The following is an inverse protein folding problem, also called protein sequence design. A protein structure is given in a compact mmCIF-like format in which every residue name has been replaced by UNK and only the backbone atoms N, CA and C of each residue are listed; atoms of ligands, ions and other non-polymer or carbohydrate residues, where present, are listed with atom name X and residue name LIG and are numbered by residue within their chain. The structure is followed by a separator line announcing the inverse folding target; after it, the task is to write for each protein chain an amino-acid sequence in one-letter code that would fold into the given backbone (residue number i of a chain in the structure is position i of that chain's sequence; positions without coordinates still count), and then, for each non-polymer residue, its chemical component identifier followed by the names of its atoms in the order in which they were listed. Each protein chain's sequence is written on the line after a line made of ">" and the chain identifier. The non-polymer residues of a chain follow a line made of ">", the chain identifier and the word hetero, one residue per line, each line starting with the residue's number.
data_IF_197483732278
#
_entry.id   IF_197483732278
#
_cell.length_a   1.000
_cell.length_b   1.000
_cell.length_c   1.000
_cell.angle_alpha   90.00
_cell.angle_beta   90.00
_cell.angle_gamma   90.00
#
_symmetry.space_group_name_H-M   'P 1'
#
loop_
_entity.id
_entity.type
_entity.pdbx_description
1 polymer ?
#
# COMPACT_ATOMS: atom_id res chain seq x y z
N UNK A 1 1.75 14.95 2.14
CA UNK A 1 1.61 14.01 1.68
C UNK A 1 0.16 14.35 0.57
N UNK A 2 0.50 14.21 -0.72
CA UNK A 2 -1.19 14.15 -1.32
C UNK A 2 -1.03 12.52 -1.28
N UNK A 3 -2.70 12.69 -1.52
CA UNK A 3 -3.18 11.06 -1.47
C UNK A 3 -4.95 10.60 -1.96
N UNK A 4 -5.00 9.43 -2.58
CA UNK A 4 -6.35 9.11 -2.69
C UNK A 4 -7.41 9.60 -1.83
N UNK A 5 -7.35 10.09 -0.54
CA UNK A 5 -8.15 10.56 0.06
C UNK A 5 -8.01 12.12 0.56
N UNK A 6 -7.40 12.65 -0.18
CA UNK A 6 -6.86 14.13 -0.14
C UNK A 6 -5.66 14.65 0.61
N UNK A 7 -5.05 15.71 1.00
CA UNK A 7 -3.94 15.85 1.68
C UNK A 7 -3.88 16.11 3.51
N UNK A 8 -3.22 15.15 4.04
CA UNK A 8 -2.47 15.07 5.14
C UNK A 8 -1.09 15.25 5.66
N UNK A 9 -1.11 15.64 6.91
CA UNK A 9 0.31 15.75 7.76
C UNK A 9 0.08 14.25 8.00
N UNK A 10 1.26 13.24 7.93
CA UNK A 10 1.76 11.97 8.38
C UNK A 10 1.05 12.07 10.17
N UNK A 11 1.90 13.01 11.22
CA UNK A 11 2.01 12.68 11.97
C UNK A 11 0.48 12.85 13.09
N UNK A 12 -0.47 13.91 11.85
CA UNK A 12 -1.63 14.20 12.66
C UNK A 12 -2.73 12.72 12.33
N UNK A 13 -2.12 12.28 10.78
CA UNK A 13 -3.27 11.23 10.59
C UNK A 13 -2.68 10.14 11.19
N UNK A 14 -1.74 9.86 11.82
CA UNK A 14 -1.40 8.61 12.39
C UNK A 14 -1.31 8.58 13.66
N UNK A 15 -1.40 9.72 14.17
CA UNK A 15 -1.96 9.82 15.99
C UNK A 15 -0.95 9.37 16.62
N UNK A 16 -1.57 8.55 17.66
CA UNK A 16 -1.78 7.33 18.77
C UNK A 16 -1.22 5.61 17.74
N UNK A 17 -1.56 5.69 16.42
CA UNK A 17 -1.75 4.39 16.07
C UNK A 17 -0.12 4.01 15.16
N UNK A 18 -0.24 2.75 15.45
CA UNK A 18 1.24 2.15 14.25
C UNK A 18 0.69 1.99 13.42
N UNK A 19 1.78 2.01 11.95
CA UNK A 19 1.68 2.46 10.40
C UNK A 19 2.45 1.54 9.94
N UNK A 20 1.64 1.34 9.03
CA UNK A 20 1.99 0.29 8.19
C UNK A 20 2.55 0.99 6.95
N UNK A 21 4.02 1.71 6.46
CA UNK A 21 3.60 2.33 5.09
C UNK A 21 4.24 0.81 4.04
N UNK A 22 3.32 1.07 3.07
CA UNK A 22 4.07 0.29 1.89
C UNK A 22 4.25 0.74 0.92
N UNK A 23 5.11 0.36 -0.07
CA UNK A 23 5.55 0.89 -1.57
C UNK A 23 4.93 0.05 -2.68
N UNK A 24 4.58 0.01 -3.64
CA UNK A 24 4.28 -0.12 -5.45
C UNK A 24 4.62 -0.32 -6.26
N UNK A 25 5.09 -0.77 -7.10
CA UNK A 25 6.28 -0.33 -8.38
C UNK A 25 5.51 0.70 -8.96
N UNK A 26 3.78 -0.03 -9.53
CA UNK A 26 2.86 0.75 -10.24
C UNK A 26 1.87 0.81 -10.60
N UNK A 27 1.11 1.60 -10.74
CA UNK A 27 -0.55 1.25 -10.53
C UNK A 27 -0.79 0.57 -11.82
N UNK A 28 -2.35 -0.30 -11.45
CA UNK A 28 -2.98 -1.06 -12.65
C UNK A 28 -1.87 -1.91 -13.49
N UNK A 29 -1.04 -2.97 -12.60
CA UNK A 29 -0.05 -3.74 -12.90
C UNK A 29 -1.01 -4.94 -11.85
N UNK A 30 -0.89 -6.15 -12.69
CA UNK A 30 -1.24 -7.38 -11.87
C UNK A 30 -1.05 -7.72 -10.72
N UNK A 31 0.20 -7.64 -10.31
CA UNK A 31 0.70 -8.37 -8.90
C UNK A 31 0.45 -6.83 -8.01
N UNK A 32 0.47 -5.53 -8.36
CA UNK A 32 0.08 -4.19 -7.27
C UNK A 32 -1.37 -4.39 -6.93
N UNK A 33 -2.64 -4.92 -8.18
CA UNK A 33 -3.55 -5.19 -7.65
C UNK A 33 -4.12 -6.29 -6.84
N UNK A 34 -3.49 -7.22 -7.15
CA UNK A 34 -3.62 -8.46 -6.27
C UNK A 34 -2.83 -8.16 -4.66
N UNK A 35 -1.80 -7.49 -5.09
CA UNK A 35 -1.61 -6.78 -3.62
C UNK A 35 -2.36 -6.16 -2.53
N UNK A 36 -3.17 -4.86 -3.35
CA UNK A 36 -3.48 -3.52 -2.91
C UNK A 36 -5.46 -4.51 -2.39
N UNK A 37 -5.58 -5.32 -3.15
CA UNK A 37 -7.07 -6.16 -2.66
C UNK A 37 -7.17 -6.91 -1.84
N UNK A 38 -5.67 -7.59 -1.14
CA UNK A 38 -5.19 -8.50 0.02
C UNK A 38 -5.09 -7.71 0.87
N UNK A 39 -4.68 -6.18 1.26
CA UNK A 39 -4.59 -5.48 2.13
C UNK A 39 -6.07 -4.90 2.22
N UNK A 40 -6.84 -4.56 1.39
CA UNK A 40 -8.13 -4.21 1.89
C UNK A 40 -9.01 -5.48 2.74
N UNK A 41 -8.84 -6.50 2.32
CA UNK A 41 -9.44 -7.53 2.67
C UNK A 41 -8.55 -7.62 4.46
N UNK A 42 -7.38 -7.00 4.50
CA UNK A 42 -6.95 -7.86 5.70
C UNK A 42 -7.05 -6.49 6.73
N UNK A 43 -8.03 -5.40 6.29
CA UNK A 43 -8.03 -3.78 6.85
C UNK A 43 -8.73 -4.11 7.62
N UNK A 44 -9.68 -4.75 8.16
CA UNK A 44 -10.24 -5.04 9.42
C UNK A 44 -9.39 -5.73 10.48
N UNK A 45 -8.47 -6.64 10.16
CA UNK A 45 -7.44 -6.86 10.76
C UNK A 45 -6.15 -5.94 11.38
N UNK A 46 -5.81 -5.27 10.33
CA UNK A 46 -5.66 -3.93 10.85
C UNK A 46 -5.94 -3.18 11.95
N UNK A 47 -7.26 -2.80 11.56
CA UNK A 47 -7.80 -1.52 12.69
C UNK A 47 -8.17 -2.30 13.97
N UNK A 48 -8.50 -3.96 14.17
CA UNK A 48 -8.56 -4.15 15.44
C UNK A 48 -7.43 -4.53 16.78
N UNK A 49 -6.03 -3.59 15.66
CA UNK A 49 -4.77 -3.63 16.20
C UNK A 49 -4.38 -2.85 16.60
N UNK A 50 -5.26 -1.15 16.43
CA UNK A 50 -4.92 0.21 15.95
C UNK A 50 -3.66 0.20 15.58
N UNK A 51 -3.71 -0.18 13.67
CA UNK A 51 -2.72 -0.29 12.99
C UNK A 51 -3.88 0.47 11.92
N UNK A 52 -2.64 1.80 11.33
CA UNK A 52 -3.64 2.02 10.30
C UNK A 52 -2.46 1.83 9.02
N UNK A 53 -2.89 1.80 7.74
CA UNK A 53 -2.13 1.18 6.79
C UNK A 53 -2.41 2.62 5.53
N UNK A 54 -0.62 2.52 4.98
CA UNK A 54 -1.03 3.59 3.91
C UNK A 54 -0.06 3.17 2.79
N UNK A 55 -0.25 3.05 1.34
CA UNK A 55 0.16 2.90 0.34
C UNK A 55 1.03 4.07 -0.31
N UNK A 56 2.04 3.58 -0.99
CA UNK A 56 2.40 4.68 -1.95
C UNK A 56 3.15 4.29 -3.02
N UNK A 57 2.91 4.78 -4.75
CA UNK A 57 3.59 4.97 -5.84
C UNK A 57 4.13 5.99 -6.19
N UNK A 58 4.70 6.12 -7.10
CA UNK A 58 4.54 7.22 -8.48
C UNK A 58 3.61 7.66 -8.74
N UNK A 59 2.24 7.04 -9.41
CA UNK A 59 1.22 7.23 -9.72
C UNK A 59 0.81 8.56 -9.39
N UNK A 60 0.04 8.98 -10.44
CA UNK A 60 -0.99 10.68 -9.59
C UNK A 60 -2.19 10.12 -8.93
N UNK A 61 -2.39 11.56 -8.23
CA UNK A 61 -3.97 11.13 -7.28
C UNK A 61 -4.74 10.58 -8.29
N UNK A 62 -4.86 11.21 -9.15
CA UNK A 62 -5.78 11.26 -10.13
C UNK A 62 -5.82 9.24 -11.12
N UNK A 63 -4.58 8.51 -11.24
CA UNK A 63 -4.31 7.72 -11.38
C UNK A 63 -4.51 6.70 -10.15
N UNK A 64 -4.64 6.76 -9.15
CA UNK A 64 -5.04 6.47 -7.88
C UNK A 64 -6.46 6.04 -7.53
N UNK A 65 -7.32 6.84 -7.72
CA UNK A 65 -8.88 7.32 -7.94
C UNK A 65 -9.33 6.80 -8.63
N UNK A 66 -8.70 6.25 -10.31
CA UNK A 66 -9.47 5.52 -11.43
C UNK A 66 -8.75 3.99 -11.02
N UNK A 67 -8.18 3.94 -10.33
CA UNK A 67 -7.47 2.42 -10.28
C UNK A 67 -8.27 1.73 -8.50
N UNK A 68 -8.47 2.85 -7.94
CA UNK A 68 -9.30 1.78 -6.38
C UNK A 68 -10.54 1.19 -7.04
N UNK A 69 -11.34 1.70 -7.93
CA UNK A 69 -12.22 0.97 -8.20
C UNK A 69 -12.07 -0.70 -8.83
N UNK A 70 -11.09 -0.67 -10.38
CA UNK A 70 -10.26 -1.49 -10.19
C UNK A 70 -10.35 -2.96 -9.21
N UNK A 71 -9.36 -2.33 -8.11
CA UNK A 71 -9.10 -3.23 -7.34
C UNK A 71 -9.91 -3.76 -6.30
N UNK A 72 -11.21 -2.78 -6.26
CA UNK A 72 -12.72 -3.63 -5.20
C UNK A 72 -13.00 -4.73 -6.07
N UNK A 73 -13.40 -4.46 -7.31
CA UNK A 73 -14.10 -5.56 -8.29
C UNK A 73 -12.89 -6.90 -8.39
N UNK A 74 -11.75 -6.46 -8.56
CA UNK A 74 -10.49 -7.60 -8.38
C UNK A 74 -11.31 -8.66 -7.43
N UNK A 75 -11.15 -7.71 -6.03
CA UNK A 75 -11.40 -8.31 -4.57
C UNK A 75 -12.67 -9.29 -4.80
N UNK A 76 -13.39 -8.53 -5.54
CA UNK A 76 -14.81 -8.91 -5.12
C UNK A 76 -15.29 -10.61 -5.73
N UNK A 77 -14.43 -10.24 -6.88
CA UNK A 77 -14.39 -11.43 -7.87
C UNK A 77 -13.52 -12.65 -7.30
N UNK A 78 -12.29 -12.43 -6.20
CA UNK A 78 -12.04 -13.77 -5.59
C UNK A 78 -12.67 -14.38 -4.59
N UNK A 79 -13.43 -13.36 -3.93
CA UNK A 79 -15.05 -13.89 -2.93
C UNK A 79 -15.87 -14.52 -3.72
N UNK A 80 -16.40 -14.26 -4.66
CA UNK A 80 -17.07 -14.64 -5.40
C UNK A 80 -17.06 -16.10 -6.28
N UNK A 81 -15.87 -16.41 -6.17
CA UNK A 81 -15.44 -17.93 -6.41
C UNK A 81 -14.85 -18.62 -5.68
N UNK A 82 -15.06 -18.48 -4.34
CA UNK A 82 -14.69 -19.06 -3.16
C UNK A 82 -15.92 -19.10 -2.19
N UNK A 83 -16.92 -20.19 -2.28
CA UNK A 83 -18.31 -19.49 -1.36
C UNK A 83 -18.12 -19.97 -0.03
N UNK A 84 -16.85 -20.40 0.72
CA UNK A 84 -16.16 -20.41 1.61
C UNK A 84 -15.88 -19.00 2.75
N UNK A 85 -15.21 -18.63 1.85
CA UNK A 85 -14.81 -16.89 1.82
C UNK A 85 -15.80 -16.22 1.60
N UNK A 86 -16.77 -16.11 1.02
CA UNK A 86 -18.17 -15.54 0.41
C UNK A 86 -18.84 -15.40 1.81
N UNK A 87 -18.89 -16.63 2.79
CA UNK A 87 -19.86 -16.86 3.63
C UNK A 87 -19.33 -16.25 4.97
N UNK A 88 -18.36 -16.00 5.31
CA UNK A 88 -16.91 -15.24 5.96
C UNK A 88 -17.29 -14.36 5.99
N UNK A 89 -17.27 -13.42 4.84
CA UNK A 89 -17.13 -12.04 4.11
C UNK A 89 -18.46 -11.51 4.49
N UNK A 90 -19.86 -11.64 4.19
CA UNK A 90 -21.06 -11.97 4.40
C UNK A 90 -21.66 -11.11 5.86
N UNK A 91 -20.14 -11.90 6.28
CA UNK A 91 -20.38 -11.71 8.35
C UNK A 91 -19.20 -10.64 8.41
N UNK A 92 -18.49 -9.67 7.50
CA UNK A 92 -17.11 -8.86 7.68
C UNK A 92 -17.97 -7.37 7.35
N UNK A 93 -17.59 -6.45 7.64
CA UNK A 93 -17.79 -5.33 7.19
C UNK A 93 -16.99 -4.83 5.86
N UNK A 94 -17.49 -3.85 5.47
CA UNK A 94 -16.96 -3.58 4.33
C UNK A 94 -15.19 -3.46 3.55
N UNK A 95 -14.91 -4.33 2.78
CA UNK A 95 -13.78 -4.07 2.76
C UNK A 95 -12.82 -3.80 1.59
N UNK A 96 -13.76 -2.97 1.05
CA UNK A 96 -13.09 -2.09 -0.03
C UNK A 96 -11.54 -1.25 0.27
N UNK A 97 -10.88 -0.60 -0.72
CA UNK A 97 -9.74 -0.03 0.16
C UNK A 97 -10.44 1.74 0.41
N UNK A 98 -9.89 1.50 1.78
CA UNK A 98 -10.15 2.58 2.66
C UNK A 98 -9.35 2.89 3.50
N UNK A 99 -8.08 2.84 2.84
CA UNK A 99 -6.61 3.35 3.40
C UNK A 99 -5.92 4.02 2.33
N UNK A 100 -5.48 5.06 2.73
CA UNK A 100 -5.16 5.92 1.34
C UNK A 100 -3.60 5.54 0.58
N UNK A 101 -3.52 6.13 -0.70
CA UNK A 101 -2.54 5.87 -1.48
C UNK A 101 -2.23 7.40 -1.56
N UNK A 102 -0.75 7.33 -1.20
CA UNK A 102 0.24 8.14 -1.44
C UNK A 102 0.78 8.90 -2.91
N UNK A 103 0.39 9.52 -3.50
CA UNK A 103 0.86 10.18 -5.19
C UNK A 103 2.15 11.28 -4.61
N UNK A 104 3.84 10.05 -4.81
CA UNK A 104 4.85 10.64 -4.82
C UNK A 104 5.43 10.83 -6.11
N UNK A 105 4.72 11.29 -6.59
CA UNK A 105 4.75 11.89 -8.58
C UNK A 105 6.43 12.23 -8.29
N UNK A 106 7.14 12.43 -8.04
CA UNK A 106 8.41 13.04 -7.77
C UNK A 106 9.92 12.60 -6.58
N UNK A 107 8.75 11.10 -6.53
CA UNK A 107 9.95 9.96 -5.37
C UNK A 107 10.79 10.72 -4.57
N UNK A 108 9.98 11.77 -4.18
CA UNK A 108 10.66 12.90 -2.73
C UNK A 108 10.68 11.56 -1.12
N UNK A 109 9.57 11.07 -1.10
CA UNK A 109 9.36 10.02 -0.09
C UNK A 109 9.68 9.23 -0.21
N UNK A 110 9.59 8.11 -1.49
CA UNK A 110 10.31 7.04 -1.64
C UNK A 110 11.83 6.94 -1.79
N UNK A 111 12.25 7.98 -1.91
CA UNK A 111 13.88 8.44 -1.75
C UNK A 111 14.45 8.60 -0.17
N UNK A 112 13.68 9.23 0.54
CA UNK A 112 13.85 9.55 1.86
C UNK A 112 13.63 7.80 2.80
N UNK A 113 13.06 7.55 1.95
CA UNK A 113 12.64 5.52 2.81
C UNK A 113 13.42 4.42 1.64
N UNK A 114 14.29 5.19 1.19
CA UNK A 114 15.09 3.93 0.33
C UNK A 114 14.43 3.24 -0.46
N UNK A 115 12.97 3.41 -1.04
CA UNK A 115 11.69 2.79 -1.60
C UNK A 115 12.10 2.77 -2.60
N UNK A 116 13.12 2.92 -3.43
CA UNK A 116 13.21 3.19 -5.20
C UNK A 116 14.52 2.45 -5.63
N UNK A 117 14.22 1.86 -7.09
CA UNK A 117 14.76 0.90 -6.90
C UNK A 117 16.39 1.48 -7.48
N UNK A 118 17.57 0.92 -7.43
CA UNK A 118 18.97 1.55 -7.49
C UNK A 118 19.03 1.80 -8.96
N UNK A 119 18.86 1.46 -9.85
CA UNK A 119 18.59 1.93 -11.43
C UNK A 119 17.61 2.99 -11.96
N UNK A 120 16.55 3.77 -10.68
CA UNK A 120 16.33 4.60 -11.20
C UNK A 120 16.93 6.03 -10.85
N UNK A 121 16.44 7.02 -11.98
CA UNK A 121 17.32 8.06 -11.41
C UNK A 121 16.45 9.18 -11.03
N UNK A 122 16.38 9.52 -10.07
CA UNK A 122 15.09 10.41 -9.66
C UNK A 122 15.42 11.57 -10.63
N UNK A 123 16.03 12.34 -10.94
CA UNK A 123 16.75 14.08 -11.41
C UNK A 123 17.25 13.73 -13.04
N UNK A 124 16.88 12.76 -13.73
CA UNK A 124 16.99 12.87 -15.39
C UNK A 124 16.15 13.66 -15.63
N UNK A 125 16.09 15.07 -16.11
CA UNK A 125 15.80 15.55 -17.12
C UNK A 125 15.63 14.50 -18.60
N UNK A 126 15.84 13.55 -18.53
CA UNK A 126 16.12 12.94 -19.62
C UNK A 126 14.37 12.26 -19.85
N UNK A 127 14.17 12.70 -20.91
CA UNK A 127 12.94 12.26 -22.02
C UNK A 127 13.30 10.53 -22.09
N UNK A 128 13.77 9.46 -21.36
CA UNK A 128 14.84 8.74 -22.14
C UNK A 128 14.44 7.20 -20.43
N UNK A 129 13.63 6.54 -20.15
CA UNK A 129 13.77 5.19 -19.67
C UNK A 129 14.33 5.00 -17.97
N UNK A 130 13.92 6.45 -17.75
CA UNK A 130 13.90 6.40 -16.14
C UNK A 130 12.60 5.75 -15.39
N UNK A 131 13.25 4.62 -14.99
CA UNK A 131 11.79 3.85 -14.21
C UNK A 131 11.44 4.08 -13.32
N UNK A 132 10.31 5.69 -13.26
CA UNK A 132 9.74 6.11 -12.05
C UNK A 132 9.26 4.53 -11.44
N UNK A 133 9.53 3.87 -10.57
CA UNK A 133 9.11 2.69 -9.71
C UNK A 133 9.57 2.50 -8.89
N UNK A 134 8.77 2.40 -7.57
CA UNK A 134 9.33 1.73 -6.27
C UNK A 134 9.84 0.80 -6.02
N UNK A 135 10.22 0.08 -5.29
CA UNK A 135 10.68 -1.39 -5.14
C UNK A 135 9.34 -1.52 -4.04
N UNK A 136 9.15 -3.01 -3.80
CA UNK A 136 8.10 -3.93 -2.93
C UNK A 136 8.81 -3.76 -1.27
N UNK A 137 8.48 -2.65 -0.68
CA UNK A 137 8.73 -2.08 0.33
C UNK A 137 7.55 -2.50 1.52
N UNK A 138 8.02 -2.90 2.43
CA UNK A 138 6.84 -2.49 3.94
C UNK A 138 7.93 -1.71 4.96
N UNK A 139 7.54 -1.31 5.57
CA UNK A 139 7.71 -0.23 6.57
C UNK A 139 6.51 -0.40 8.02
N UNK A 140 7.20 -1.07 9.14
CA UNK A 140 6.06 -0.75 10.40
C UNK A 140 6.78 -0.03 11.56
N UNK A 141 5.91 0.86 11.79
CA UNK A 141 5.96 2.16 11.92
C UNK A 141 5.19 2.39 13.47
N UNK A 142 6.07 2.48 14.52
CA UNK A 142 5.20 2.53 16.15
C UNK A 142 4.49 3.83 16.22
N UNK A 143 3.74 3.87 17.12
CA UNK A 143 3.21 5.07 18.10
C UNK A 143 4.21 6.20 18.35
N UNK A 144 4.77 5.91 18.49
CA UNK A 144 6.48 7.05 18.96
C UNK A 144 6.94 7.21 17.68
N UNK A 145 6.49 6.63 16.28
CA UNK A 145 6.88 7.01 14.88
C UNK A 145 8.53 6.61 14.29
N UNK A 146 8.45 5.31 15.81
CA UNK A 146 10.01 4.58 15.45
C UNK A 146 9.96 3.44 14.35
N UNK A 147 10.60 3.18 13.63
CA UNK A 147 10.51 2.22 12.65
C UNK A 147 11.05 0.94 13.30
N UNK A 148 10.03 0.00 13.47
CA UNK A 148 10.61 -1.16 14.23
C UNK A 148 10.85 -2.54 12.65
N UNK A 149 10.58 -2.69 11.93
CA UNK A 149 11.11 -3.25 10.84
C UNK A 149 10.37 -2.74 9.51
N UNK A 150 11.43 -3.60 8.69
CA UNK A 150 11.51 -3.09 7.22
C UNK A 150 11.58 -4.61 6.58
N UNK A 151 10.36 -4.81 5.70
CA UNK A 151 10.91 -5.70 4.89
C UNK A 151 10.94 -5.19 3.19
N UNK A 152 12.35 -5.43 2.10
CA UNK A 152 12.26 -5.60 0.87
C UNK A 152 12.19 -6.37 -0.13
N UNK A 153 11.21 -6.89 -0.85
CA UNK A 153 11.09 -7.13 -1.83
C UNK A 153 11.29 -7.01 -3.04
N UNK A 154 11.71 -8.31 -4.06
CA UNK A 154 11.88 -7.81 -5.38
C UNK A 154 10.56 -7.57 -6.12
N UNK A 155 10.77 -6.71 -7.08
CA UNK A 155 9.29 -6.21 -7.88
C UNK A 155 8.55 -7.31 -8.21
N UNK A 156 9.24 -8.40 -9.19
CA UNK A 156 8.13 -9.06 -9.00
C UNK A 156 8.08 -10.48 -8.58
N UNK A 157 7.73 -10.49 -6.58
CA UNK A 157 7.50 -11.27 -6.16
C UNK A 157 6.50 -9.79 -5.18
N UNK A 158 5.16 -11.09 -5.22
CA UNK A 158 4.41 -9.97 -4.55
C UNK A 158 4.37 -10.51 -3.09
N UNK A 159 3.66 -9.75 -2.11
CA UNK A 159 4.49 -9.69 -0.45
C UNK A 159 2.98 -11.20 0.09
N UNK A 160 3.26 -11.50 1.10
CA UNK A 160 2.36 -11.99 1.57
C UNK A 160 1.54 -11.03 3.08
N UNK A 161 0.36 -10.41 3.11
CA UNK A 161 0.05 -9.80 3.99
C UNK A 161 -0.63 -10.17 5.09
N UNK A 162 -0.73 -11.29 4.99
CA UNK A 162 -0.83 -12.16 6.21
C UNK A 162 0.38 -12.72 7.14
N UNK A 163 1.46 -12.27 6.53
CA UNK A 163 2.63 -11.79 7.63
C UNK A 163 2.93 -11.11 8.32
N UNK A 164 2.54 -9.84 7.32
CA UNK A 164 2.75 -8.26 7.93
C UNK A 164 1.63 -8.33 9.00
N UNK A 165 0.40 -9.13 9.17
CA UNK A 165 -0.37 -8.97 10.40
C UNK A 165 0.57 -9.83 11.48
N UNK A 166 1.16 -11.02 11.32
CA UNK A 166 1.77 -11.59 12.00
C UNK A 166 2.92 -11.00 12.37
N UNK A 167 3.62 -10.15 11.82
CA UNK A 167 4.83 -9.38 12.03
C UNK A 167 4.01 -8.10 13.37
N UNK A 168 3.41 -7.91 13.18
CA UNK A 168 2.17 -6.68 14.17
C UNK A 168 2.24 -7.53 15.40
N UNK A 169 1.81 -8.59 15.33
CA UNK A 169 1.54 -9.43 16.68
C UNK A 169 2.48 -10.08 17.39
N UNK A 170 3.70 -9.71 16.98
CA UNK A 170 4.90 -10.27 17.39
C UNK A 170 5.83 -9.00 18.64
#
# INVERSE_FOLDING_TARGET
>A
ASTSQGKFNFYNWSGDNWVILFSHPADFTPVCTTELAEVAKLQPQFEKRDVKVLALSSGSVADHLEWIPHINEYKDSLINNDPLIGIIESLSENTDVRYPIIADEDLSIAMRYGMYHPKAKPNSNSLGSGVKETVRSVFIIDSNKIVQTILVYPKNVGRNFTEIVRIVDA
#
